data_IF_103266491045
#
_entry.id   IF_103266491045
#
_cell.length_a   1.000
_cell.length_b   1.000
_cell.length_c   1.000
_cell.angle_alpha   90.00
_cell.angle_beta   90.00
_cell.angle_gamma   90.00
#
_symmetry.space_group_name_H-M   'P 1'
#
loop_
_entity.id
_entity.type
_entity.pdbx_description
1 polymer ?
#
# COMPACT_ATOMS: atom_id res chain seq x y z
N UNK A 1 -1.79 0.48 7.40
CA UNK A 1 -2.12 1.09 6.10
C UNK A 1 -3.83 0.29 5.60
N UNK A 2 -4.76 0.75 6.10
CA UNK A 2 -6.12 0.31 5.63
C UNK A 2 -6.82 0.41 4.35
N UNK A 3 -7.87 -0.40 3.65
CA UNK A 3 -8.65 -0.20 2.32
C UNK A 3 -8.37 1.49 2.00
N UNK A 4 -9.27 2.42 2.92
CA UNK A 4 -9.78 3.71 2.97
C UNK A 4 -8.63 4.64 2.70
N UNK A 5 -7.28 4.43 3.16
CA UNK A 5 -6.14 5.07 2.90
C UNK A 5 -5.33 4.85 2.15
N UNK A 6 -5.62 3.60 1.08
CA UNK A 6 -4.92 3.13 0.19
C UNK A 6 -6.06 4.06 -1.22
N UNK A 7 -7.05 4.06 -1.06
CA UNK A 7 -7.99 4.66 -1.91
C UNK A 7 -7.58 6.03 -2.40
N UNK A 8 -7.12 7.08 -0.98
CA UNK A 8 -6.50 8.40 -1.37
C UNK A 8 -5.69 8.69 -1.77
N UNK A 9 -4.20 7.59 -1.77
CA UNK A 9 -2.83 7.53 -2.27
C UNK A 9 -3.06 8.22 -3.65
N UNK A 10 -2.05 8.91 -3.93
CA UNK A 10 -1.47 9.42 -5.32
C UNK A 10 -0.53 8.82 -5.91
N UNK A 11 -0.29 9.07 -6.97
CA UNK A 11 0.81 7.90 -7.61
C UNK A 11 1.77 9.17 -7.43
N UNK A 12 3.11 8.50 -6.86
CA UNK A 12 4.38 8.73 -6.74
C UNK A 12 4.42 9.25 -4.96
N UNK A 13 3.27 9.10 -4.33
CA UNK A 13 2.90 8.93 -3.28
C UNK A 13 3.86 8.20 -2.46
N UNK A 14 4.76 8.56 -1.26
CA UNK A 14 5.78 7.41 -0.68
C UNK A 14 4.52 6.90 0.44
N UNK A 15 4.84 5.64 0.28
CA UNK A 15 4.07 4.80 1.71
C UNK A 15 5.46 3.79 2.30
N UNK A 16 4.76 3.15 3.78
CA UNK A 16 5.73 2.59 4.26
C UNK A 16 4.48 1.87 4.86
N UNK A 17 4.42 0.49 4.58
CA UNK A 17 4.01 -0.25 5.29
C UNK A 17 4.31 -1.00 6.84
N UNK A 18 3.03 -0.90 7.71
CA UNK A 18 3.38 -1.36 9.54
C UNK A 18 4.68 0.04 10.03
N UNK A 19 4.57 1.08 9.15
CA UNK A 19 5.53 1.72 10.05
C UNK A 19 6.80 1.36 9.64
N UNK A 20 7.77 0.27 9.40
CA UNK A 20 9.10 0.04 8.73
C UNK A 20 9.56 0.75 8.00
N UNK A 21 10.43 1.25 8.18
CA UNK A 21 11.07 1.93 7.02
C UNK A 21 11.82 1.40 5.97
N UNK A 22 12.21 -0.07 6.36
CA UNK A 22 12.55 -1.26 5.31
C UNK A 22 11.73 -1.29 4.06
N UNK A 23 9.89 -1.22 4.50
CA UNK A 23 8.96 -1.20 3.90
C UNK A 23 8.78 -0.53 3.22
N UNK A 24 9.56 0.69 2.85
CA UNK A 24 9.05 1.90 2.04
C UNK A 24 8.86 1.93 0.60
N UNK A 25 8.11 2.21 -0.13
CA UNK A 25 7.41 2.02 -1.40
C UNK A 25 6.88 3.43 -2.26
N UNK A 26 7.13 3.69 -3.52
CA UNK A 26 6.38 4.14 -4.30
C UNK A 26 5.14 3.66 -4.63
N UNK A 27 4.05 4.88 -4.82
CA UNK A 27 3.16 4.24 -5.44
C UNK A 27 2.95 4.73 -6.78
N UNK A 28 2.89 3.31 -7.61
CA UNK A 28 3.38 3.65 -9.43
C UNK A 28 1.64 3.83 -9.59
N UNK A 29 1.11 3.07 -9.51
CA UNK A 29 -0.76 2.83 -9.82
C UNK A 29 -1.90 2.98 -8.59
N UNK A 30 -3.12 3.66 -8.97
CA UNK A 30 -3.70 3.87 -8.11
C UNK A 30 -4.99 3.18 -9.39
N UNK A 31 -5.67 2.58 -9.15
CA UNK A 31 -7.03 2.33 -9.33
C UNK A 31 -7.96 2.01 -8.73
N UNK A 32 -9.39 2.19 -9.32
CA UNK A 32 -10.67 1.95 -8.52
C UNK A 32 -10.68 0.33 -7.76
N UNK A 33 -9.95 -0.38 -8.05
CA UNK A 33 -9.76 -2.14 -7.30
C UNK A 33 -8.79 -2.28 -6.55
N UNK A 34 -7.65 -1.32 -6.89
CA UNK A 34 -6.12 -1.29 -6.01
C UNK A 34 -5.12 -0.47 -6.17
N UNK A 35 -3.70 -0.43 -5.80
CA UNK A 35 -2.97 0.12 -5.84
C UNK A 35 -1.54 -0.73 -6.25
N UNK A 36 -0.74 -0.43 -6.93
CA UNK A 36 0.53 -0.80 -7.20
C UNK A 36 1.56 -0.13 -6.60
N UNK A 37 2.65 -0.56 -5.88
CA UNK A 37 3.52 0.09 -5.32
C UNK A 37 5.13 -0.65 -5.67
N UNK A 38 5.80 0.19 -6.31
CA UNK A 38 7.33 -0.11 -6.46
C UNK A 38 7.95 0.41 -5.02
N UNK A 39 8.61 -0.75 -4.29
CA UNK A 39 9.04 -1.02 -3.25
C UNK A 39 10.84 -0.46 -3.39
N UNK A 40 11.38 -0.68 -1.97
CA UNK A 40 13.16 0.06 -2.41
C UNK A 40 13.70 -1.26 -3.04
N UNK A 41 13.21 -2.08 -1.72
CA UNK A 41 13.78 -2.98 -1.23
C UNK A 41 13.26 -4.90 -2.42
N UNK A 42 12.41 -4.67 -2.81
CA UNK A 42 11.57 -6.00 -3.92
C UNK A 42 11.21 -5.20 -5.13
N UNK A 43 10.49 -6.06 -5.88
CA UNK A 43 9.78 -5.85 -7.20
C UNK A 43 8.52 -5.15 -6.53
N UNK A 44 7.77 -4.41 -7.28
CA UNK A 44 6.67 -3.83 -7.76
C UNK A 44 5.35 -5.06 -7.19
N UNK A 45 4.55 -4.32 -6.50
CA UNK A 45 3.42 -5.43 -6.11
C UNK A 45 1.84 -4.81 -6.11
N UNK A 46 1.07 -5.49 -6.70
CA UNK A 46 -0.10 -4.78 -6.71
C UNK A 46 -0.59 -5.50 -5.37
N UNK A 47 -1.57 -4.39 -4.26
CA UNK A 47 -2.28 -4.88 -3.76
C UNK A 47 -3.48 -4.30 -3.96
N UNK A 48 -5.02 -5.20 -3.59
CA UNK A 48 -6.06 -4.72 -3.92
C UNK A 48 -6.89 -4.06 -2.79
N UNK A 49 -7.77 -2.70 -2.54
CA UNK A 49 -8.00 -2.05 -1.29
C UNK A 49 -8.34 -3.08 -0.59
N UNK A 50 -9.46 -4.30 -1.04
CA UNK A 50 -9.74 -5.05 0.04
C UNK A 50 -8.97 -6.12 0.53
N UNK A 51 -8.38 -6.37 -0.01
CA UNK A 51 -7.13 -7.24 1.01
C UNK A 51 -5.97 -6.27 1.82
N UNK A 52 -5.68 -5.02 1.71
CA UNK A 52 -5.88 -3.94 3.26
C UNK A 52 -6.44 -4.38 4.41
N UNK A 53 -6.22 -5.36 4.69
CA UNK A 53 -7.39 -5.38 6.17
C UNK A 53 -6.47 -4.77 6.94
N UNK A 54 -6.85 -4.33 8.29
CA UNK A 54 -6.15 -3.76 9.47
C UNK A 54 -5.97 -5.07 10.17
N UNK A 55 -4.81 -5.67 10.34
CA UNK A 55 -4.30 -7.06 11.17
C UNK A 55 -4.63 -6.66 12.51
N UNK A 56 -5.00 -5.18 13.07
CA UNK A 56 -5.00 -5.17 14.63
C UNK A 56 -6.29 -5.37 15.01
N UNK A 57 -7.12 -5.87 13.92
CA UNK A 57 -8.48 -6.42 15.17
C UNK A 57 -9.29 -7.89 14.80
N UNK A 58 -7.48 -9.05 14.89
CA UNK A 58 -8.08 -10.18 15.76
C UNK A 58 -8.05 -10.00 17.06
N UNK A 59 -9.35 -10.06 17.97
CA UNK A 59 -9.71 -10.11 19.20
C UNK A 59 -9.69 -11.94 19.45
#
# INVERSE_FOLDING_TARGET
MTGDQSRKLTVGARVHWKADKADAGTVTENTWSGVVIKWDNRGPQAIMHNDMVDVSSDH
#
